data_IF_491976271590
#
_entry.id   IF_491976271590
#
_cell.length_a   1.000
_cell.length_b   1.000
_cell.length_c   1.000
_cell.angle_alpha   90.00
_cell.angle_beta   90.00
_cell.angle_gamma   90.00
#
_symmetry.space_group_name_H-M   'P 1'
#
loop_
_entity.id
_entity.type
_entity.pdbx_description
1 polymer ?
#
# COMPACT_ATOMS: atom_id res chain seq x y z
N UNK A 1 10.13 9.17 -20.74
CA UNK A 1 9.15 8.73 -19.85
C UNK A 1 8.98 10.66 -19.39
N UNK A 2 10.28 11.79 -19.93
CA UNK A 2 9.75 12.90 -19.42
C UNK A 2 8.29 13.75 -20.09
N UNK A 3 7.97 13.12 -21.44
CA UNK A 3 6.99 13.35 -22.62
C UNK A 3 5.94 13.46 -22.29
N UNK A 4 5.58 11.28 -21.59
CA UNK A 4 4.34 11.41 -21.46
C UNK A 4 3.93 12.28 -19.82
N UNK A 5 4.78 12.74 -18.63
CA UNK A 5 4.06 12.94 -17.69
C UNK A 5 3.90 14.82 -18.19
N UNK A 6 4.33 15.17 -18.90
CA UNK A 6 4.53 16.43 -19.70
C UNK A 6 2.34 16.52 -21.22
N UNK A 7 2.72 15.14 -21.59
CA UNK A 7 1.30 15.17 -21.84
C UNK A 7 0.00 14.96 -21.14
N UNK A 8 0.57 14.40 -19.77
CA UNK A 8 -0.84 13.64 -19.00
C UNK A 8 -0.80 15.68 -18.12
N UNK A 9 -0.14 16.13 -18.01
CA UNK A 9 -0.63 17.26 -17.30
C UNK A 9 -0.89 18.23 -18.44
N UNK A 10 -0.39 18.63 -19.36
CA UNK A 10 -1.32 19.27 -20.68
C UNK A 10 -2.73 18.14 -21.07
N UNK A 11 -3.22 17.59 -20.87
CA UNK A 11 -4.31 16.80 -20.76
C UNK A 11 -5.05 17.22 -20.06
N UNK A 12 -4.16 17.15 -18.35
CA UNK A 12 -5.05 17.69 -16.79
C UNK A 12 -5.69 18.84 -17.29
N UNK A 13 -4.51 19.76 -17.73
CA UNK A 13 -4.42 21.52 -18.43
C UNK A 13 -5.77 21.74 -18.88
N UNK A 14 -6.05 20.35 -20.11
CA UNK A 14 -6.87 21.25 -21.60
C UNK A 14 -8.39 20.61 -21.25
N UNK A 15 -8.82 20.28 -19.97
CA UNK A 15 -10.18 20.05 -19.90
C UNK A 15 -11.02 20.94 -19.16
N UNK A 16 -11.34 22.13 -20.82
CA UNK A 16 -12.64 22.85 -20.55
C UNK A 16 -13.85 22.68 -19.80
N UNK A 17 -14.04 22.00 -18.36
CA UNK A 17 -15.44 21.37 -17.93
C UNK A 17 -16.31 21.95 -17.14
N UNK A 18 -16.88 23.05 -17.96
CA UNK A 18 -18.36 23.47 -16.97
C UNK A 18 -18.36 22.83 -15.62
N UNK A 19 -18.11 23.85 -14.74
CA UNK A 19 -18.47 23.14 -13.63
C UNK A 19 -20.16 23.28 -13.44
N UNK A 20 -20.46 22.27 -13.32
CA UNK A 20 -21.98 21.88 -12.98
C UNK A 20 -21.84 22.02 -11.28
N UNK A 21 -22.64 22.73 -11.15
CA UNK A 21 -22.58 22.40 -9.45
C UNK A 21 -23.83 21.51 -9.06
N UNK A 22 -24.32 21.25 -7.24
CA UNK A 22 -24.87 20.22 -7.05
C UNK A 22 -25.51 21.25 -5.78
N UNK A 23 -27.23 20.39 -5.59
CA UNK A 23 -27.68 21.18 -4.60
C UNK A 23 -27.22 20.50 -3.28
N UNK A 24 -27.47 21.01 -2.29
CA UNK A 24 -26.56 20.78 -1.23
C UNK A 24 -27.59 20.36 0.02
N UNK A 25 -27.95 19.31 0.52
CA UNK A 25 -28.74 19.20 1.87
C UNK A 25 -28.45 17.67 1.88
N UNK A 26 -27.62 17.74 3.17
CA UNK A 26 -27.59 16.99 4.09
C UNK A 26 -26.91 15.35 4.42
N UNK A 27 -26.73 14.53 5.65
CA UNK A 27 -25.32 13.62 5.69
C UNK A 27 -26.35 12.09 6.20
N UNK A 28 -26.45 10.77 5.54
CA UNK A 28 -26.70 9.40 6.18
C UNK A 28 -25.16 9.11 6.17
N UNK A 29 -24.82 8.22 6.74
CA UNK A 29 -23.80 7.25 7.87
C UNK A 29 -23.90 5.84 6.48
N UNK A 30 -25.01 5.59 6.41
CA UNK A 30 -25.00 4.62 5.59
C UNK A 30 -25.35 4.32 4.29
N UNK A 31 -25.00 5.22 3.40
CA UNK A 31 -25.13 5.09 1.66
C UNK A 31 -23.53 5.10 1.41
N UNK A 32 -22.44 6.05 1.86
CA UNK A 32 -21.38 6.39 1.11
C UNK A 32 -20.44 5.03 1.16
N UNK A 33 -19.95 4.69 -0.28
CA UNK A 33 -18.92 3.82 -0.33
C UNK A 33 -18.07 4.21 -1.46
N UNK A 34 -16.31 3.86 -0.92
CA UNK A 34 -15.51 3.89 -2.05
C UNK A 34 -14.73 2.72 -2.29
N UNK A 35 -14.43 2.62 -3.53
CA UNK A 35 -13.64 1.45 -4.03
C UNK A 35 -12.68 1.94 -4.35
N UNK A 36 -11.38 1.62 -4.11
CA UNK A 36 -10.01 2.18 -4.99
C UNK A 36 -9.03 1.06 -5.03
N UNK A 37 -8.50 0.99 -6.45
CA UNK A 37 -7.39 0.74 -6.82
C UNK A 37 -6.39 1.70 -7.33
N UNK A 38 -4.71 0.85 -6.60
CA UNK A 38 -3.99 1.43 -7.46
C UNK A 38 -2.99 0.68 -7.52
N UNK A 39 -1.72 1.14 -8.27
CA UNK A 39 -0.40 0.43 -8.45
C UNK A 39 0.14 1.51 -8.80
N UNK A 40 1.47 1.06 -8.37
CA UNK A 40 3.03 2.35 -8.33
C UNK A 40 4.31 1.32 -8.04
N UNK A 41 5.06 2.27 -7.91
CA UNK A 41 6.65 2.04 -7.23
C UNK A 41 6.35 1.08 -5.63
N UNK A 42 7.40 0.42 -5.55
CA UNK A 42 7.61 -0.23 -4.17
C UNK A 42 9.45 -0.59 -3.76
N UNK A 43 9.64 0.49 -2.72
CA UNK A 43 10.92 0.16 -2.77
C UNK A 43 11.51 -0.18 -1.28
N UNK A 44 11.98 -1.00 -0.66
CA UNK A 44 12.30 -1.50 0.34
C UNK A 44 13.60 -0.24 0.95
N UNK A 45 13.39 0.69 1.36
CA UNK A 45 14.15 1.45 2.17
C UNK A 45 15.53 0.99 3.13
N UNK A 46 15.28 -0.28 4.22
CA UNK A 46 15.75 -1.04 4.76
C UNK A 46 15.02 -1.73 6.28
N UNK A 47 16.06 -1.71 6.95
CA UNK A 47 16.06 -2.79 8.09
C UNK A 47 15.99 -1.90 9.68
N UNK A 48 14.96 -1.40 10.41
CA UNK A 48 15.69 -0.91 11.49
C UNK A 48 16.05 -2.07 13.13
N UNK A 49 16.52 -1.65 13.73
CA UNK A 49 16.86 -2.57 14.60
C UNK A 49 15.65 -2.37 15.80
N UNK A 50 15.15 -3.34 16.46
CA UNK A 50 14.00 -2.81 17.26
C UNK A 50 14.34 -2.12 18.46
N UNK A 51 15.57 -1.90 18.75
CA UNK A 51 15.85 -1.13 20.16
C UNK A 51 16.68 0.29 19.15
N UNK A 52 16.25 0.52 18.04
CA UNK A 52 16.44 1.75 17.73
C UNK A 52 17.55 2.55 17.48
N UNK A 53 18.76 1.35 17.79
CA UNK A 53 20.13 1.56 17.48
C UNK A 53 21.40 1.87 16.26
N UNK A 54 20.34 1.37 15.27
CA UNK A 54 20.70 2.07 14.13
C UNK A 54 20.19 1.38 12.93
N UNK A 55 19.72 1.64 11.81
CA UNK A 55 19.55 0.60 10.48
C UNK A 55 20.32 -0.05 9.55
N UNK A 56 20.35 -0.80 9.08
CA UNK A 56 21.17 -1.62 8.45
C UNK A 56 20.46 -2.22 7.14
N UNK A 57 21.18 -2.14 6.19
CA UNK A 57 20.62 -3.14 4.63
C UNK A 57 21.99 -3.93 3.97
N UNK A 58 21.40 -5.33 4.10
CA UNK A 58 22.58 -6.03 3.63
C UNK A 58 22.47 -6.40 1.52
N UNK A 59 21.49 -5.40 1.34
CA UNK A 59 20.83 -5.52 0.22
C UNK A 59 21.38 -4.42 -0.54
N UNK A 60 21.36 -4.07 -1.63
CA UNK A 60 21.07 -2.84 -2.44
C UNK A 60 19.91 -2.99 -3.19
N UNK A 61 18.83 -2.56 -2.24
CA UNK A 61 17.42 -2.55 -2.80
C UNK A 61 17.39 -1.43 -3.82
N UNK A 62 16.11 -1.94 -5.07
CA UNK A 62 15.62 -1.44 -6.31
C UNK A 62 14.46 -1.66 -6.00
N UNK A 63 13.92 -0.56 -6.71
CA UNK A 63 12.06 -0.18 -6.79
C UNK A 63 11.59 -1.14 -7.89
N UNK A 64 10.61 -2.07 -7.00
CA UNK A 64 9.83 -2.50 -7.89
C UNK A 64 8.08 -2.53 -7.89
N UNK A 65 7.35 -3.38 -8.23
CA UNK A 65 5.94 -2.63 -8.35
C UNK A 65 5.16 -3.07 -7.31
N UNK A 66 4.05 -2.42 -6.62
CA UNK A 66 2.83 -2.52 -5.70
C UNK A 66 1.68 -2.52 -6.21
N UNK A 67 0.66 -2.73 -5.78
CA UNK A 67 -0.83 -2.53 -5.83
C UNK A 67 -1.36 -2.56 -4.43
N UNK A 68 -2.35 -1.74 -4.41
CA UNK A 68 -3.47 -1.42 -3.78
C UNK A 68 -4.31 -1.61 -3.74
N UNK A 69 -5.72 -2.22 -3.23
CA UNK A 69 -6.95 -2.43 -3.05
C UNK A 69 -7.81 -2.04 -2.45
N UNK A 70 -8.63 -0.94 -1.92
CA UNK A 70 -9.24 -0.33 -0.61
C UNK A 70 -10.57 -0.30 -0.97
N UNK A 71 -11.30 -1.20 -0.13
CA UNK A 71 -12.64 -0.78 0.25
C UNK A 71 -13.43 -0.28 1.38
N UNK A 72 -13.74 1.36 1.07
CA UNK A 72 -13.88 2.40 2.18
C UNK A 72 -15.21 2.29 2.15
N UNK A 73 -16.06 2.80 3.75
CA UNK A 73 -17.12 3.76 4.23
C UNK A 73 -17.06 5.08 4.44
N UNK A 74 -17.89 6.07 3.50
CA UNK A 74 -17.85 7.34 4.77
C UNK A 74 -18.08 7.14 5.86
N UNK A 75 -17.49 6.89 7.21
CA UNK A 75 -18.39 7.14 8.55
C UNK A 75 -18.63 8.40 9.13
N UNK A 76 -18.07 9.50 8.69
CA UNK A 76 -18.05 11.13 8.80
C UNK A 76 -17.70 11.51 8.00
N UNK A 77 -17.46 12.97 8.20
CA UNK A 77 -17.43 14.18 7.17
C UNK A 77 -16.40 14.08 6.10
N UNK A 78 -15.38 13.59 7.19
CA UNK A 78 -13.96 13.85 6.42
C UNK A 78 -13.59 12.08 7.08
N UNK A 79 -14.06 11.52 7.34
CA UNK A 79 -13.38 9.72 7.99
C UNK A 79 -13.94 8.73 6.89
N UNK A 80 -12.99 8.04 6.42
CA UNK A 80 -13.69 6.98 5.96
C UNK A 80 -12.91 5.95 6.59
N UNK A 81 -13.59 4.48 7.23
CA UNK A 81 -13.16 3.23 7.61
C UNK A 81 -13.32 2.48 6.66
N UNK A 82 -12.43 1.46 6.31
CA UNK A 82 -12.44 0.53 5.32
C UNK A 82 -11.27 -0.76 5.79
N UNK A 83 -11.16 -1.77 4.75
CA UNK A 83 -10.55 -2.68 4.50
C UNK A 83 -9.63 -2.89 3.26
N UNK A 84 -7.87 -2.42 3.54
CA UNK A 84 -7.10 -2.97 2.14
C UNK A 84 -6.50 -4.66 2.11
N UNK A 85 -6.30 -4.29 1.01
CA UNK A 85 -5.83 -5.67 0.05
C UNK A 85 -4.20 -4.96 -0.51
N UNK A 86 -3.16 -5.10 0.08
CA UNK A 86 -2.05 -4.68 -0.73
C UNK A 86 -0.77 -5.53 -0.85
N UNK A 87 -0.17 -5.33 -2.02
CA UNK A 87 0.79 -6.36 -2.51
C UNK A 87 1.86 -5.51 -3.03
N UNK A 88 3.22 -6.11 -3.00
CA UNK A 88 4.16 -5.08 -3.10
C UNK A 88 5.62 -6.00 -3.07
N UNK A 89 5.83 -6.06 -4.32
CA UNK A 89 7.61 -6.71 -4.61
C UNK A 89 8.36 -5.97 -4.28
N UNK A 90 9.62 -6.48 -3.70
CA UNK A 90 10.41 -5.96 -3.15
C UNK A 90 11.91 -6.76 -3.84
N UNK A 91 12.45 -6.00 -4.15
CA UNK A 91 13.92 -6.93 -5.04
C UNK A 91 15.37 -6.14 -4.44
N UNK A 92 16.56 -6.81 -4.70
CA UNK A 92 17.87 -6.12 -4.90
C UNK A 92 18.62 -7.16 -4.98
N UNK A 93 20.41 -6.61 -4.59
CA UNK A 93 21.36 -7.34 -4.73
C UNK A 93 22.26 -7.15 -4.39
N UNK A 94 23.42 -8.09 -3.85
CA UNK A 94 24.97 -7.55 -3.42
C UNK A 94 25.88 -8.09 -4.05
N UNK A 95 26.54 -7.14 -4.53
CA UNK A 95 28.08 -7.42 -5.60
C UNK A 95 29.13 -7.90 -4.47
N UNK A 96 28.91 -7.92 -3.76
CA UNK A 96 30.08 -7.99 -2.44
C UNK A 96 29.35 -8.90 -1.31
N UNK A 97 28.59 -9.73 -1.17
CA UNK A 97 28.19 -10.46 0.07
C UNK A 97 29.07 -11.20 0.89
N UNK A 98 30.03 -10.95 0.73
CA UNK A 98 30.80 -11.97 2.06
C UNK A 98 31.05 -10.68 3.75
N UNK A 99 30.24 -9.71 3.71
CA UNK A 99 30.05 -8.91 4.39
C UNK A 99 29.04 -9.51 5.00
N UNK A 100 28.13 -10.54 4.50
CA UNK A 100 26.56 -10.98 5.18
C UNK A 100 27.00 -12.31 5.79
N UNK A 101 26.71 -12.30 6.99
CA UNK A 101 27.44 -13.10 7.98
C UNK A 101 26.16 -14.49 7.89
N UNK A 102 25.25 -14.15 7.43
CA UNK A 102 24.52 -15.23 7.76
C UNK A 102 24.67 -16.38 6.72
N UNK A 103 24.83 -15.67 5.30
CA UNK A 103 25.32 -16.69 4.36
C UNK A 103 27.18 -16.99 4.23
N UNK A 104 27.51 -16.50 4.85
CA UNK A 104 29.29 -17.04 5.22
C UNK A 104 29.46 -18.14 6.43
N UNK A 105 28.52 -18.13 7.28
CA UNK A 105 28.47 -18.60 8.24
C UNK A 105 27.42 -19.39 8.97
N UNK A 106 25.96 -19.89 8.15
CA UNK A 106 25.08 -20.47 8.33
C UNK A 106 26.08 -21.89 7.73
N UNK A 107 25.40 -22.99 8.37
CA UNK A 107 25.75 -24.81 8.31
C UNK A 107 24.63 -24.93 6.79
N UNK A 108 23.71 -24.08 6.88
CA UNK A 108 22.83 -24.62 5.84
C UNK A 108 23.84 -24.22 4.27
N UNK A 109 24.51 -23.27 4.26
CA UNK A 109 25.03 -22.99 2.71
C UNK A 109 26.91 -23.59 3.27
N UNK A 110 27.00 -23.57 4.18
CA UNK A 110 28.43 -23.91 4.32
C UNK A 110 28.41 -25.63 5.03
N UNK A 111 28.50 -26.56 3.93
CA UNK A 111 28.93 -27.76 5.04
C UNK A 111 29.27 -28.88 3.90
N UNK A 112 29.46 -29.89 4.15
CA UNK A 112 30.17 -31.17 3.14
C UNK A 112 29.97 -31.69 1.64
N UNK A 113 28.50 -30.39 1.49
CA UNK A 113 28.27 -30.61 0.01
C UNK A 113 28.49 -29.38 -0.77
N UNK A 114 28.13 -28.17 0.38
CA UNK A 114 27.59 -27.42 -0.55
C UNK A 114 28.70 -26.21 0.13
N UNK A 115 29.37 -25.08 -0.54
CA UNK A 115 30.01 -23.66 -0.01
C UNK A 115 29.07 -22.53 -0.65
N UNK A 116 28.86 -21.94 0.42
CA UNK A 116 28.83 -20.21 0.24
C UNK A 116 30.10 -19.78 -0.57
N UNK A 117 30.11 -19.30 -2.01
CA UNK A 117 30.85 -18.61 -2.62
C UNK A 117 30.49 -17.03 -2.74
N UNK A 118 31.61 -15.99 -2.05
CA UNK A 118 30.84 -14.49 -2.20
C UNK A 118 30.82 -13.68 -3.61
N UNK A 119 29.89 -14.83 -4.34
CA UNK A 119 29.53 -14.18 -6.24
C UNK A 119 28.58 -13.43 -5.29
N UNK A 120 27.99 -12.14 -6.64
CA UNK A 120 26.74 -11.57 -6.64
C UNK A 120 25.55 -12.30 -6.47
N UNK A 121 24.75 -12.15 -5.10
CA UNK A 121 23.58 -12.52 -4.89
C UNK A 121 22.69 -11.63 -5.13
N UNK A 122 21.67 -11.97 -5.19
CA UNK A 122 20.34 -11.27 -5.62
C UNK A 122 19.00 -11.77 -4.44
N UNK A 123 17.98 -11.16 -4.21
CA UNK A 123 16.82 -11.32 -3.27
C UNK A 123 15.47 -10.79 -4.61
N UNK A 124 14.56 -11.53 -4.37
CA UNK A 124 12.84 -10.99 -4.56
C UNK A 124 12.35 -11.72 -3.97
N UNK A 125 11.61 -10.87 -3.22
CA UNK A 125 10.41 -11.04 -2.03
C UNK A 125 8.64 -10.14 -2.55
N UNK A 126 8.15 -11.30 -2.43
CA UNK A 126 6.63 -10.69 -2.42
C UNK A 126 5.42 -10.28 -1.12
N UNK A 127 5.53 -9.31 -1.06
CA UNK A 127 4.49 -9.23 0.47
C UNK A 127 3.36 -8.85 0.34
N UNK A 128 2.35 -9.90 0.19
CA UNK A 128 0.64 -9.80 0.82
C UNK A 128 0.49 -9.41 2.46
N UNK A 129 -0.37 -7.72 1.94
CA UNK A 129 -1.15 -7.27 3.21
C UNK A 129 -2.38 -7.33 3.46
N UNK A 130 -3.39 -7.00 4.33
CA UNK A 130 -4.52 -6.94 4.50
C UNK A 130 -4.61 -6.33 5.86
N UNK A 131 -5.48 -5.24 6.14
CA UNK A 131 -6.30 -5.11 7.63
C UNK A 131 -6.97 -4.05 7.13
N UNK A 132 -7.46 -3.95 8.41
CA UNK A 132 -8.31 -2.51 7.82
C UNK A 132 -7.68 -1.22 8.08
N UNK A 133 -8.05 -0.09 7.58
CA UNK A 133 -7.84 1.01 7.66
C UNK A 133 -8.93 2.81 8.22
N UNK A 134 -8.12 3.48 8.33
CA UNK A 134 -8.67 5.13 8.77
C UNK A 134 -7.91 5.98 8.14
N UNK A 135 -9.01 6.70 7.02
CA UNK A 135 -8.29 8.14 6.21
C UNK A 135 -9.46 9.12 6.67
N UNK A 136 -7.79 10.11 6.66
CA UNK A 136 -8.92 11.55 6.81
C UNK A 136 -8.86 12.17 6.00
N UNK A 137 -9.63 12.63 5.32
CA UNK A 137 -10.17 13.26 3.75
C UNK A 137 -10.04 14.78 4.53
N UNK A 138 -8.59 15.44 3.85
CA UNK A 138 -8.82 17.21 4.44
C UNK A 138 -9.34 17.62 2.84
N UNK A 139 -10.43 18.03 3.36
CA UNK A 139 -11.38 19.03 2.01
C UNK A 139 -10.57 20.42 1.51
N UNK A 140 -10.76 20.79 0.62
CA UNK A 140 -10.80 22.49 -0.03
C UNK A 140 -9.34 22.89 0.16
N UNK A 141 -8.23 21.78 0.09
CA UNK A 141 -6.46 22.76 0.25
C UNK A 141 -6.46 23.26 -0.84
N UNK A 142 -7.18 23.21 -2.11
CA UNK A 142 -6.83 24.44 -3.00
C UNK A 142 -8.23 25.18 -3.26
N UNK A 143 -9.16 25.09 -2.62
CA UNK A 143 -10.72 25.92 -2.99
C UNK A 143 -10.93 27.47 -2.56
N UNK A 144 -9.42 27.58 -1.11
CA UNK A 144 -9.53 28.81 -0.82
C UNK A 144 -10.20 30.40 -1.32
N UNK A 145 -10.23 30.44 -2.90
CA UNK A 145 -10.35 31.99 -3.72
C UNK A 145 -11.07 31.58 -4.70
N UNK A 146 -10.97 30.41 -5.51
CA UNK A 146 -11.60 30.57 -7.11
C UNK A 146 -10.82 29.28 -7.71
N UNK A 147 -11.28 27.49 -6.89
CA UNK A 147 -10.55 26.36 -7.82
C UNK A 147 -11.14 26.01 -8.75
N UNK A 148 -10.65 26.11 -9.69
CA UNK A 148 -11.27 25.17 -10.81
C UNK A 148 -10.05 23.74 -10.74
N UNK A 149 -9.29 23.59 -9.94
CA UNK A 149 -8.81 22.62 -9.44
C UNK A 149 -9.72 21.65 -8.10
N UNK A 150 -9.93 20.66 -8.75
CA UNK A 150 -11.06 19.91 -7.42
C UNK A 150 -10.07 18.78 -6.57
N UNK A 151 -8.87 19.30 -5.94
CA UNK A 151 -7.71 18.43 -5.28
C UNK A 151 -7.97 18.34 -3.46
N UNK A 152 -7.74 17.63 -3.45
CA UNK A 152 -8.33 17.23 -1.82
C UNK A 152 -6.77 16.35 -1.20
N UNK A 153 -6.11 16.75 0.15
CA UNK A 153 -5.17 16.13 0.80
C UNK A 153 -5.95 15.14 1.56
N UNK A 154 -5.38 13.87 1.90
CA UNK A 154 -5.74 12.92 2.69
C UNK A 154 -4.57 12.31 3.50
N UNK A 155 -4.52 11.73 4.46
CA UNK A 155 -4.06 11.19 5.04
C UNK A 155 -4.78 9.52 5.87
N UNK A 156 -3.74 8.44 5.40
CA UNK A 156 -3.62 7.37 6.20
C UNK A 156 -3.63 6.21 7.10
N UNK A 157 -3.88 5.69 7.84
CA UNK A 157 -3.89 4.80 8.74
C UNK A 157 -3.89 3.35 8.50
N UNK A 158 -3.24 2.46 8.11
CA UNK A 158 -3.82 0.69 7.89
C UNK A 158 -2.96 0.42 9.29
N UNK A 159 -3.76 -1.12 9.69
CA UNK A 159 -3.40 -2.01 10.82
C UNK A 159 -3.39 -3.32 10.10
N UNK A 160 -2.56 -4.19 10.08
CA UNK A 160 -3.42 -5.05 9.49
C UNK A 160 -1.75 -6.78 9.67
N UNK A 161 -2.42 -7.48 9.10
CA UNK A 161 -1.42 -8.67 8.52
C UNK A 161 -0.33 -8.86 7.25
N UNK A 162 0.72 -9.40 7.44
CA UNK A 162 1.27 -9.42 6.34
C UNK A 162 1.93 -10.71 6.23
N UNK A 163 2.04 -11.20 4.88
CA UNK A 163 2.67 -12.37 4.34
C UNK A 163 3.43 -12.24 3.43
N UNK A 164 4.94 -13.30 3.34
CA UNK A 164 5.51 -12.80 2.84
C UNK A 164 6.53 -14.60 2.12
N UNK A 165 6.62 -13.91 0.82
CA UNK A 165 7.27 -15.20 0.23
C UNK A 165 8.96 -14.39 -0.40
N UNK A 166 9.72 -14.79 0.01
CA UNK A 166 11.21 -14.30 -0.09
C UNK A 166 11.54 -15.26 -0.49
N UNK A 167 12.66 -15.43 -1.73
CA UNK A 167 13.64 -15.99 -2.54
C UNK A 167 14.98 -15.32 -2.28
N UNK A 168 16.01 -16.07 -2.28
CA UNK A 168 17.72 -15.08 -2.58
C UNK A 168 18.56 -16.00 -3.42
N UNK A 169 19.51 -15.88 -4.11
CA UNK A 169 20.00 -17.04 -4.73
C UNK A 169 21.29 -15.88 -5.41
N UNK A 170 21.92 -16.60 -6.48
CA UNK A 170 23.21 -16.26 -7.06
C UNK A 170 22.62 -15.39 -8.51
N UNK A 171 23.40 -14.52 -8.80
CA UNK A 171 22.32 -13.74 -9.88
C UNK A 171 23.04 -14.96 -10.70
N UNK A 172 23.68 -15.22 -11.29
CA UNK A 172 24.28 -16.27 -12.53
C UNK A 172 23.99 -17.82 -11.83
N UNK A 173 23.69 -18.37 -13.14
CA UNK A 173 23.71 -20.19 -12.80
C UNK A 173 24.79 -20.78 -12.18
N UNK A 174 26.01 -20.59 -13.50
CA UNK A 174 27.25 -21.06 -13.06
C UNK A 174 28.02 -21.15 -11.44
N UNK A 175 27.39 -19.97 -10.67
CA UNK A 175 27.95 -20.10 -9.58
C UNK A 175 27.05 -20.84 -8.43
N UNK A 176 26.34 -21.89 -8.92
CA UNK A 176 25.12 -22.68 -8.14
C UNK A 176 25.93 -24.21 -8.38
N UNK A 177 26.77 -24.13 -9.86
CA UNK A 177 27.31 -25.69 -9.86
C UNK A 177 28.41 -25.38 -9.25
N UNK A 178 29.44 -24.31 -9.29
CA UNK A 178 30.77 -23.85 -8.50
C UNK A 178 30.64 -24.20 -7.20
N UNK A 179 29.34 -23.69 -6.55
CA UNK A 179 28.84 -23.79 -4.89
C UNK A 179 27.95 -25.09 -4.17
N UNK A 180 27.63 -25.90 -5.30
CA UNK A 180 26.83 -26.67 -5.22
C UNK A 180 25.81 -26.52 -4.46
N UNK A 181 25.19 -25.19 -4.18
CA UNK A 181 23.99 -24.18 -3.98
C UNK A 181 22.75 -25.12 -4.92
N UNK A 182 21.58 -25.39 -4.35
CA UNK A 182 20.76 -25.28 -5.20
C UNK A 182 19.95 -23.74 -5.70
N UNK A 183 19.20 -23.96 -6.44
CA UNK A 183 18.59 -22.45 -7.37
C UNK A 183 17.00 -22.70 -6.93
N UNK A 184 16.51 -21.72 -6.41
CA UNK A 184 17.69 -20.43 -5.91
C UNK A 184 18.01 -21.06 -4.19
N UNK A 185 19.22 -20.81 -3.65
CA UNK A 185 19.19 -21.66 -2.60
C UNK A 185 19.19 -21.23 -1.36
N UNK A 186 17.93 -20.66 -1.17
CA UNK A 186 17.40 -19.59 -0.09
C UNK A 186 15.74 -19.64 -0.79
N UNK A 187 14.68 -20.32 -0.30
CA UNK A 187 13.70 -19.99 -0.68
C UNK A 187 12.76 -19.66 0.76
N UNK A 188 11.67 -19.02 1.20
CA UNK A 188 10.94 -18.79 2.46
C UNK A 188 10.21 -20.30 2.23
N UNK A 189 10.06 -20.60 1.38
CA UNK A 189 8.64 -21.86 1.16
C UNK A 189 9.38 -23.04 1.86
N UNK A 190 11.06 -23.11 1.79
CA UNK A 190 11.56 -24.88 2.02
C UNK A 190 11.39 -25.03 3.41
N UNK A 191 11.72 -23.45 4.23
CA UNK A 191 12.07 -23.57 6.09
C UNK A 191 10.95 -23.18 7.00
N UNK A 192 9.52 -23.31 6.19
CA UNK A 192 8.15 -23.31 6.89
C UNK A 192 7.95 -23.74 7.79
N UNK A 193 8.44 -24.79 8.03
CA UNK A 193 7.79 -25.67 9.71
C UNK A 193 8.43 -25.13 11.21
N UNK A 194 8.85 -23.91 10.45
CA UNK A 194 9.41 -23.45 12.27
C UNK A 194 9.46 -21.85 12.18
N UNK A 195 8.76 -21.02 11.44
CA UNK A 195 8.31 -19.49 11.91
C UNK A 195 6.79 -18.96 11.40
N UNK A 196 6.34 -17.60 12.18
CA UNK A 196 4.73 -17.69 11.82
C UNK A 196 5.23 -16.89 10.12
N UNK A 197 4.09 -17.20 9.19
CA UNK A 197 4.19 -17.24 8.15
C UNK A 197 3.45 -15.40 8.36
N UNK A 198 3.03 -15.02 9.45
CA UNK A 198 1.67 -13.86 9.46
C UNK A 198 2.91 -12.71 10.28
N UNK A 199 3.27 -11.84 10.02
CA UNK A 199 3.80 -10.78 10.28
C UNK A 199 2.56 -9.66 10.60
N UNK A 200 2.69 -8.96 11.43
CA UNK A 200 2.33 -7.46 12.52
C UNK A 200 2.79 -6.51 10.83
N UNK A 201 2.02 -5.62 10.55
CA UNK A 201 2.16 -4.40 9.43
C UNK A 201 1.32 -3.23 9.70
N UNK A 202 1.86 -1.85 9.23
CA UNK A 202 1.29 -0.97 9.94
C UNK A 202 1.99 0.29 8.40
N UNK A 203 0.35 1.18 8.17
CA UNK A 203 0.46 1.48 6.48
C UNK A 203 0.38 3.18 7.22
N UNK A 204 1.19 3.44 7.37
CA UNK A 204 0.94 5.23 7.58
C UNK A 204 0.85 5.59 5.30
N UNK A 205 0.41 6.83 5.85
CA UNK A 205 0.13 7.03 4.06
C UNK A 205 -0.51 8.47 4.06
N UNK A 206 -0.25 9.15 2.80
CA UNK A 206 -0.51 10.82 2.75
C UNK A 206 -0.46 10.54 0.98
N UNK A 207 -1.49 11.44 0.65
CA UNK A 207 -2.08 11.12 -0.53
C UNK A 207 -3.15 12.72 -1.25
N UNK A 208 -2.66 12.91 -2.08
CA UNK A 208 -3.90 13.58 -3.37
C UNK A 208 -4.85 12.94 -3.82
N UNK A 209 -6.33 13.68 -3.81
CA UNK A 209 -7.49 13.03 -4.83
C UNK A 209 -7.63 14.23 -5.55
N UNK A 210 -7.34 14.32 -6.88
CA UNK A 210 -7.80 14.93 -8.11
C UNK A 210 -9.60 14.19 -8.40
N UNK A 211 -10.69 15.13 -8.23
CA UNK A 211 -11.80 14.82 -8.54
C UNK A 211 -12.36 14.87 -10.19
N UNK A 212 -11.67 14.11 -10.91
CA UNK A 212 -12.60 13.79 -12.25
C UNK A 212 -13.95 14.55 -12.36
N UNK A 213 -15.21 13.60 -11.90
CA UNK A 213 -16.40 13.98 -11.54
C UNK A 213 -17.25 13.77 -10.44
N UNK A 214 -18.10 13.15 -9.80
CA UNK A 214 -18.70 13.09 -8.85
C UNK A 214 -18.39 11.78 -7.89
N UNK A 215 -18.02 10.98 -8.96
CA UNK A 215 -17.67 9.12 -8.46
C UNK A 215 -16.53 8.89 -8.76
N UNK A 216 -15.85 9.63 -9.57
CA UNK A 216 -14.75 9.14 -10.01
C UNK A 216 -13.54 10.26 -9.29
N UNK A 217 -12.31 9.66 -8.55
CA UNK A 217 -11.21 10.40 -8.46
C UNK A 217 -10.08 9.78 -8.65
N UNK A 218 -9.04 10.63 -9.13
CA UNK A 218 -7.74 10.21 -9.41
C UNK A 218 -6.85 10.29 -8.38
N UNK A 219 -5.85 9.71 -7.69
CA UNK A 219 -4.99 9.59 -6.70
C UNK A 219 -3.43 9.17 -6.77
N UNK A 220 -3.32 10.04 -5.94
CA UNK A 220 -1.63 9.67 -5.70
C UNK A 220 -1.02 9.61 -3.98
N UNK A 221 -0.33 8.10 -4.18
CA UNK A 221 -0.25 8.55 -2.45
C UNK A 221 0.77 8.07 -2.20
N UNK A 222 1.70 8.67 -1.09
CA UNK A 222 3.26 7.95 -0.88
C UNK A 222 2.59 7.25 0.49
N UNK A 223 3.04 5.98 0.43
CA UNK A 223 2.66 5.22 1.63
C UNK A 223 4.14 4.49 2.07
N UNK A 224 3.95 4.42 3.46
CA UNK A 224 5.18 3.82 4.06
C UNK A 224 4.76 2.20 4.66
N UNK A 225 5.33 1.00 4.49
CA UNK A 225 4.88 -0.10 5.14
C UNK A 225 5.75 -0.54 5.83
N UNK A 226 5.89 -0.60 7.29
CA UNK A 226 6.32 -1.40 8.62
C UNK A 226 6.31 -2.85 8.84
N UNK A 227 7.04 -3.79 8.83
CA UNK A 227 6.90 -5.15 8.93
C UNK A 227 7.51 -5.81 10.18
N UNK A 228 7.02 -6.62 10.99
CA UNK A 228 7.62 -7.17 11.96
C UNK A 228 8.63 -8.49 11.70
N UNK A 229 8.55 -8.60 10.42
CA UNK A 229 8.96 -10.14 10.22
C UNK A 229 10.27 -10.01 9.98
N UNK A 230 10.82 -8.95 9.70
CA UNK A 230 12.48 -8.50 9.83
C UNK A 230 14.05 -9.51 8.98
N UNK A 231 12.80 -9.68 7.48
CA UNK A 231 13.18 -10.80 6.38
C UNK A 231 12.48 -10.46 5.35
N UNK A 232 12.38 -8.98 5.48
CA UNK A 232 12.49 -8.94 3.62
C UNK A 232 13.23 -8.20 2.28
N UNK A 233 14.83 -8.31 2.79
CA UNK A 233 15.73 -8.82 2.07
C UNK A 233 16.40 -10.07 1.86
N UNK A 234 15.68 -10.99 2.19
CA UNK A 234 16.03 -12.95 2.05
C UNK A 234 16.98 -13.13 3.27
N UNK A 235 17.50 -12.12 3.82
CA UNK A 235 18.73 -12.11 5.04
C UNK A 235 18.68 -12.33 6.30
N UNK A 236 18.65 -13.16 7.08
CA UNK A 236 18.78 -12.57 8.72
C UNK A 236 19.91 -11.83 9.12
N UNK A 237 19.77 -10.39 9.95
CA UNK A 237 20.30 -9.99 10.42
C UNK A 237 20.86 -11.01 11.95
N UNK A 238 21.99 -11.01 11.58
CA UNK A 238 22.69 -11.89 12.79
C UNK A 238 23.87 -11.14 12.96
N UNK A 239 24.23 -10.97 14.02
CA UNK A 239 25.66 -11.21 15.39
C UNK A 239 26.62 -11.59 15.31
N UNK A 240 27.85 -11.98 14.73
CA UNK A 240 29.01 -13.15 15.40
C UNK A 240 29.14 -12.89 16.62
N UNK A 241 28.81 -13.81 17.72
CA UNK A 241 29.54 -13.37 18.87
C UNK A 241 30.56 -15.06 18.59
N UNK A 242 31.62 -14.67 18.81
CA UNK A 242 32.60 -15.85 18.89
C UNK A 242 32.93 -16.14 20.54
N UNK A 243 31.64 -17.29 20.89
CA UNK A 243 32.16 -18.07 22.01
C UNK A 243 33.73 -17.80 23.01
N UNK A 244 33.91 -16.62 23.87
CA UNK A 244 34.98 -16.99 24.60
C UNK A 244 36.04 -18.89 25.05
N UNK A 245 34.95 -19.69 24.68
CA UNK A 245 35.30 -20.92 25.55
C UNK A 245 35.63 -22.40 25.19
N UNK A 246 35.62 -22.10 23.32
CA UNK A 246 35.78 -23.43 22.63
C UNK A 246 36.89 -23.07 21.54
N UNK A 247 37.64 -24.34 21.73
CA UNK A 247 38.56 -24.29 21.18
C UNK A 247 38.50 -24.23 19.09
N UNK A 248 37.18 -24.20 18.73
CA UNK A 248 36.68 -24.07 17.57
C UNK A 248 35.23 -23.46 17.65
N UNK A 249 35.69 -22.10 17.69
CA UNK A 249 34.13 -21.17 18.02
C UNK A 249 33.54 -21.34 16.92
N UNK A 250 32.34 -22.28 16.51
CA UNK A 250 31.22 -22.28 15.87
C UNK A 250 30.43 -21.31 15.92
N UNK A 251 30.67 -20.08 15.17
CA UNK A 251 30.23 -18.67 15.28
C UNK A 251 28.03 -18.93 15.89
N UNK A 252 27.82 -18.92 16.97
CA UNK A 252 26.34 -18.81 16.79
C UNK A 252 26.29 -17.50 16.26
N UNK A 253 24.96 -17.50 15.22
CA UNK A 253 24.91 -16.47 14.52
C UNK A 253 23.27 -15.96 15.77
N UNK A 254 23.52 -15.15 16.63
CA UNK A 254 22.33 -14.44 17.48
C UNK A 254 21.45 -13.55 15.85
N UNK A 255 20.01 -13.81 16.05
CA UNK A 255 18.87 -13.47 15.21
C UNK A 255 18.85 -12.10 16.12
N UNK A 256 19.17 -10.55 15.38
CA UNK A 256 18.81 -9.53 15.65
C UNK A 256 17.39 -8.87 15.14
N UNK A 257 16.45 -9.00 16.23
CA UNK A 257 15.24 -8.71 15.50
C UNK A 257 15.00 -6.93 14.91
N UNK A 258 14.40 -7.14 14.01
CA UNK A 258 14.44 -6.02 13.27
C UNK A 258 13.01 -5.12 12.77
N UNK A 259 12.66 -4.22 12.57
CA UNK A 259 11.62 -3.90 11.28
C UNK A 259 11.91 -3.85 9.75
N UNK A 260 11.46 -4.25 9.06
CA UNK A 260 11.15 -3.80 7.82
C UNK A 260 10.85 -2.55 7.02
N UNK A 261 10.94 -1.83 6.79
CA UNK A 261 10.36 -0.33 6.20
C UNK A 261 10.35 -0.36 4.82
N UNK A 262 9.29 0.00 3.84
CA UNK A 262 9.49 -0.07 2.43
C UNK A 262 8.93 1.18 2.41
N UNK A 263 8.87 1.82 1.08
CA UNK A 263 8.13 2.74 0.53
C UNK A 263 7.53 2.48 -0.52
N UNK A 264 6.18 3.34 -0.94
CA UNK A 264 5.28 2.88 -1.80
C UNK A 264 5.05 4.60 -2.59
N UNK A 265 4.85 4.62 -3.74
CA UNK A 265 4.37 5.49 -4.54
C UNK A 265 3.43 4.77 -5.46
N UNK A 266 1.97 5.42 -5.61
CA UNK A 266 1.37 4.50 -5.39
C UNK A 266 0.27 5.64 -6.22
N UNK A 267 -0.17 5.52 -7.77
CA UNK A 267 -1.35 6.44 -8.50
C UNK A 267 -2.44 5.28 -8.60
N UNK A 268 -3.60 5.63 -8.94
CA UNK A 268 -4.64 5.05 -8.62
C UNK A 268 -6.50 5.72 -8.94
N UNK A 269 -7.45 4.92 -8.95
CA UNK A 269 -8.50 5.34 -9.19
C UNK A 269 -9.46 4.88 -8.12
N UNK A 270 -10.60 5.98 -7.33
CA UNK A 270 -11.23 5.67 -6.50
C UNK A 270 -12.81 6.04 -6.85
N UNK A 271 -13.71 4.89 -7.07
CA UNK A 271 -14.60 5.19 -7.34
C UNK A 271 -15.82 4.76 -6.58
N UNK A 272 -16.85 5.90 -6.16
CA UNK A 272 -17.62 6.52 -5.05
C UNK A 272 -18.87 6.12 -5.55
N UNK A 273 -19.86 5.06 -4.75
CA UNK A 273 -20.44 4.63 -5.24
C UNK A 273 -21.66 4.42 -3.61
N UNK A 274 -23.40 3.85 -3.86
CA UNK A 274 -24.23 4.28 -3.15
C UNK A 274 -25.12 2.59 -3.05
N UNK A 275 -24.61 1.83 -2.04
CA UNK A 275 -25.39 0.96 -1.62
C UNK A 275 -26.98 1.61 -0.60
N UNK A 276 -27.94 1.54 -1.33
CA UNK A 276 -29.33 1.58 -0.77
C UNK A 276 -30.10 0.44 -0.70
N UNK A 277 -29.51 -0.48 0.48
CA UNK A 277 -30.99 -1.19 0.49
C UNK A 277 -31.87 -1.34 1.65
N UNK A 278 -32.06 -0.15 2.38
CA UNK A 278 -33.65 0.18 2.82
C UNK A 278 -34.17 1.27 2.83
N UNK A 279 -34.27 1.65 1.66
CA UNK A 279 -34.93 3.35 0.93
C UNK A 279 -36.73 3.00 1.58
N UNK A 280 -37.07 1.56 1.48
CA UNK A 280 -38.72 1.15 1.71
C UNK A 280 -39.34 1.83 3.43
N UNK A 281 -37.99 1.15 3.69
CA UNK A 281 -39.05 0.52 5.59
C UNK A 281 -38.23 1.87 6.59
N UNK A 282 -37.23 2.03 6.40
CA UNK A 282 -36.97 3.48 6.80
C UNK A 282 -37.91 4.65 7.14
N UNK A 283 -38.83 4.55 5.94
CA UNK A 283 -39.55 6.29 5.08
C UNK A 283 -40.91 5.95 6.46
N UNK A 284 -41.02 5.30 6.70
CA UNK A 284 -41.70 4.62 7.41
C UNK A 284 -41.94 4.17 9.37
N UNK A 285 -40.37 4.23 9.38
CA UNK A 285 -40.24 4.40 11.22
C UNK A 285 -39.95 5.90 11.65
N UNK A 286 -39.31 6.49 11.30
CA UNK A 286 -38.87 7.83 11.26
C UNK A 286 -38.83 8.65 10.29
N UNK A 287 -39.81 9.48 10.53
CA UNK A 287 -40.02 10.42 9.68
C UNK A 287 -39.50 11.85 9.94
N UNK A 288 -38.94 12.05 10.70
CA UNK A 288 -37.80 13.43 11.34
C UNK A 288 -36.02 12.74 10.58
N UNK A 289 -36.22 11.64 10.50
CA UNK A 289 -34.70 11.38 9.77
C UNK A 289 -34.59 11.51 8.65
N UNK A 290 -35.56 11.75 7.63
CA UNK A 290 -35.49 11.24 6.80
C UNK A 290 -35.21 12.61 5.50
N UNK A 291 -34.90 13.67 5.67
CA UNK A 291 -34.45 14.74 4.84
C UNK A 291 -33.10 15.01 5.51
N UNK A 292 -31.90 13.94 5.03
CA UNK A 292 -30.34 14.53 5.41
C UNK A 292 -29.20 13.79 3.59
N UNK A 293 -29.41 14.45 2.42
CA UNK A 293 -27.98 14.09 1.60
C UNK A 293 -27.19 15.24 1.14
N UNK A 294 -26.20 15.57 0.97
CA UNK A 294 -24.74 16.33 0.42
C UNK A 294 -23.64 15.34 0.19
N UNK A 295 -22.78 15.54 -1.08
CA UNK A 295 -21.72 15.11 -1.06
C UNK A 295 -20.82 15.78 -0.82
N UNK A 296 -19.56 15.29 -0.19
CA UNK A 296 -18.51 16.10 0.23
C UNK A 296 -18.19 17.26 -0.62
N UNK A 297 -18.22 17.06 -2.09
CA UNK A 297 -17.79 18.50 -3.20
C UNK A 297 -18.92 18.93 -3.65
N UNK A 298 -20.58 18.77 -3.43
CA UNK A 298 -21.33 19.66 -3.77
C UNK A 298 -21.53 20.84 -2.78
N UNK A 299 -20.53 21.08 -1.51
CA UNK A 299 -21.00 22.14 -0.57
C UNK A 299 -20.14 23.57 -1.03
N UNK A 300 -19.81 24.08 -2.67
CA UNK A 300 -19.33 24.87 -3.06
C UNK A 300 -19.63 25.14 -4.38
N UNK A 301 -20.89 24.45 -4.77
CA UNK A 301 -20.94 24.17 -6.34
C UNK A 301 -22.40 24.53 -6.55
N UNK A 302 -22.41 25.33 -7.92
CA UNK A 302 -24.14 25.98 -8.12
C UNK A 302 -25.15 25.33 -8.85
N UNK A 303 -26.33 25.06 -8.13
CA UNK A 303 -27.50 24.12 -8.10
C UNK A 303 -27.76 23.62 -9.95
N UNK A 304 -27.92 22.20 -10.21
CA UNK A 304 -28.07 21.45 -11.27
C UNK A 304 -28.91 21.93 -11.77
N UNK A 305 -29.39 21.85 -12.92
CA UNK A 305 -30.48 21.79 -13.72
C UNK A 305 -31.50 20.76 -14.26
N UNK A 306 -32.93 20.93 -13.91
CA UNK A 306 -34.11 19.93 -14.11
C UNK A 306 -33.27 18.37 -14.84
N UNK A 307 -32.69 18.91 -16.44
CA UNK A 307 -32.63 17.70 -17.06
C UNK A 307 -31.27 16.76 -16.01
N UNK A 308 -30.41 17.42 -15.86
CA UNK A 308 -29.13 16.64 -15.26
C UNK A 308 -29.99 15.50 -14.17
N UNK A 309 -31.38 15.93 -13.63
CA UNK A 309 -31.81 15.57 -12.58
C UNK A 309 -32.38 14.06 -13.05
N UNK A 310 -32.81 14.28 -14.43
CA UNK A 310 -33.77 12.97 -14.99
C UNK A 310 -32.44 12.10 -15.53
N UNK A 311 -31.12 12.28 -16.13
CA UNK A 311 -30.11 11.42 -16.32
C UNK A 311 -28.99 11.18 -14.94
N UNK A 312 -29.48 11.20 -13.43
CA UNK A 312 -29.07 10.66 -12.60
C UNK A 312 -30.01 9.53 -12.13
N UNK A 313 -31.51 9.30 -12.25
CA UNK A 313 -32.34 8.86 -11.74
C UNK A 313 -32.97 8.46 -12.94
N UNK A 314 -32.93 7.40 -13.99
CA UNK A 314 -33.58 7.01 -14.65
C UNK A 314 -35.27 6.57 -14.59
N UNK A 315 -35.12 6.15 -13.04
CA UNK A 315 -36.88 5.80 -12.65
C UNK A 315 -37.04 6.95 -11.73
N UNK A 316 -36.62 7.92 -11.61
CA UNK A 316 -37.52 9.42 -11.38
C UNK A 316 -38.69 10.22 -11.80
N UNK A 317 -39.80 9.54 -11.90
CA UNK A 317 -40.48 10.12 -12.54
C UNK A 317 -41.57 11.70 -11.66
N UNK A 318 -41.46 12.62 -11.49
CA UNK A 318 -41.54 14.21 -10.72
C UNK A 318 -43.05 14.12 -10.98
N UNK A 319 -43.92 13.00 -11.43
CA UNK A 319 -45.15 13.62 -12.05
C UNK A 319 -46.06 12.23 -10.84
N UNK A 320 -45.78 11.83 -10.40
CA UNK A 320 -46.42 10.66 -9.27
C UNK A 320 -46.08 11.04 -7.80
N UNK A 321 -45.81 12.27 -7.77
CA UNK A 321 -46.07 13.52 -5.92
C UNK A 321 -47.37 14.14 -6.43
N UNK A 322 -48.30 13.98 -6.84
CA UNK A 322 -49.47 14.58 -6.90
C UNK A 322 -50.81 14.09 -6.93
#
# INVERSE_FOLDING_TARGET
MKRLLFCILLFCLSIEVEAQGWLTEENNIEINWNFTIQGGASLLLGELKRDFSGSENAMKNLPDFGLNIMLGKMVWERIDLGFEAGFSNCRGSNGYPSTIHYLTHSVRFNNTQSMFLPYPVMYQTSLYSAGPFIKYNFINFSSYRRSFIKLNLFARLGLGASYLESEMGYKEKVNYVLSGLSEPFFSSEEELSLMKRISVSITPSVGLNYQLNERIFFSVELGFLFNSSGLIDGVYNTKSTASPEVPNPIPVANNIPVFSFAARVMLGCTYFFNFDTHRKDMKNAWPFYYNRYRSYFSKYHTPASKRIIRERLPFYNPRLDN
#
